data_IF_845908923099
#
_entry.id   IF_845908923099
#
_cell.length_a   1.000
_cell.length_b   1.000
_cell.length_c   1.000
_cell.angle_alpha   90.00
_cell.angle_beta   90.00
_cell.angle_gamma   90.00
#
_symmetry.space_group_name_H-M   'P 1'
#
loop_
_entity.id
_entity.type
_entity.pdbx_description
1 polymer ?
#
# COMPACT_ATOMS: atom_id res chain seq x y z
N UNK A 1 18.92 -25.15 10.80
CA UNK A 1 18.68 -24.89 12.40
C UNK A 1 19.54 -23.41 12.35
N UNK A 2 18.23 -22.52 11.88
CA UNK A 2 18.53 -21.02 12.89
C UNK A 2 17.51 -20.81 13.34
N UNK A 3 17.89 -20.41 14.62
CA UNK A 3 16.82 -19.94 15.98
C UNK A 3 16.39 -19.00 15.25
N UNK A 4 15.15 -18.08 14.86
CA UNK A 4 14.22 -17.18 15.25
C UNK A 4 14.86 -16.65 16.27
N UNK A 5 15.16 -15.41 16.40
CA UNK A 5 15.31 -14.68 18.02
C UNK A 5 13.70 -14.21 17.53
N UNK A 6 12.66 -14.51 18.60
CA UNK A 6 11.49 -13.82 19.07
C UNK A 6 11.82 -12.86 20.07
N UNK A 7 11.73 -11.64 19.58
CA UNK A 7 11.80 -10.82 19.84
C UNK A 7 10.23 -10.06 21.20
N UNK A 8 10.30 -10.80 22.15
CA UNK A 8 8.69 -10.54 22.85
C UNK A 8 8.89 -9.27 23.22
N UNK A 9 8.63 -8.48 23.13
CA UNK A 9 8.51 -6.54 23.45
C UNK A 9 7.35 -6.99 24.73
N UNK A 10 8.02 -7.16 25.33
CA UNK A 10 6.83 -7.34 26.56
C UNK A 10 6.78 -5.81 27.76
N UNK A 11 5.51 -4.70 26.98
CA UNK A 11 5.92 -3.72 28.07
C UNK A 11 5.05 -3.76 28.93
N UNK A 12 6.38 -4.29 30.29
CA UNK A 12 5.94 -4.13 31.84
C UNK A 12 5.85 -2.53 32.20
N UNK A 13 4.20 -1.76 32.12
CA UNK A 13 4.02 -0.60 32.60
C UNK A 13 4.63 -0.68 34.11
N UNK A 14 5.67 -1.16 34.44
CA UNK A 14 5.55 -0.15 36.14
C UNK A 14 5.56 1.01 36.46
N UNK A 15 5.12 1.67 37.14
CA UNK A 15 5.26 2.75 37.47
C UNK A 15 5.87 3.33 38.10
N UNK A 16 6.72 4.81 38.35
CA UNK A 16 7.24 5.11 39.66
C UNK A 16 8.93 5.07 39.73
N UNK A 17 9.72 6.32 39.26
CA UNK A 17 10.43 6.69 40.16
C UNK A 17 12.15 6.35 39.93
N UNK A 18 12.85 6.65 38.66
CA UNK A 18 14.70 7.34 39.25
C UNK A 18 14.82 7.44 38.14
N UNK A 19 15.63 8.75 38.10
CA UNK A 19 16.47 8.64 36.85
C UNK A 19 17.52 8.30 36.78
N UNK A 20 17.50 7.76 35.58
CA UNK A 20 18.78 7.86 35.06
C UNK A 20 18.46 6.38 33.71
N UNK A 21 19.08 6.66 32.69
CA UNK A 21 19.61 5.66 31.49
C UNK A 21 18.30 5.12 30.55
N UNK A 22 17.96 6.04 29.18
CA UNK A 22 17.33 6.14 28.21
C UNK A 22 17.66 7.79 27.00
N UNK A 23 19.52 7.11 26.97
CA UNK A 23 19.13 8.46 25.72
C UNK A 23 20.20 7.92 24.63
N UNK A 24 20.53 6.35 24.80
CA UNK A 24 21.77 5.72 23.76
C UNK A 24 20.80 4.42 23.27
N UNK A 25 19.73 4.64 23.48
CA UNK A 25 18.50 3.42 22.87
C UNK A 25 17.97 4.68 21.81
N UNK A 26 17.38 5.44 22.18
CA UNK A 26 16.44 6.75 21.38
C UNK A 26 17.42 6.61 19.77
N UNK A 27 18.41 7.20 19.84
CA UNK A 27 19.75 7.64 18.89
C UNK A 27 19.70 6.25 17.56
N UNK A 28 19.95 4.95 17.82
CA UNK A 28 19.83 3.85 17.43
C UNK A 28 18.19 3.88 16.57
N UNK A 29 16.95 3.28 16.83
CA UNK A 29 15.96 3.85 17.24
C UNK A 29 15.28 4.69 15.93
N UNK A 30 15.55 5.72 16.06
CA UNK A 30 15.69 7.32 15.56
C UNK A 30 16.50 6.71 13.61
N UNK A 31 17.27 6.35 13.74
CA UNK A 31 18.28 6.12 13.35
C UNK A 31 17.49 5.18 11.80
N UNK A 32 16.84 3.99 12.39
CA UNK A 32 16.81 2.62 11.99
C UNK A 32 14.72 3.02 11.49
N UNK A 33 14.57 3.76 12.14
CA UNK A 33 12.98 4.36 11.62
C UNK A 33 13.02 5.17 10.66
N UNK A 34 14.22 6.26 10.93
CA UNK A 34 14.60 7.24 9.45
C UNK A 34 15.05 6.30 8.34
N UNK A 35 15.89 5.65 8.42
CA UNK A 35 16.12 4.44 7.25
C UNK A 35 15.26 3.57 6.41
N UNK A 36 14.40 2.83 7.51
CA UNK A 36 12.93 2.33 7.22
C UNK A 36 11.74 3.55 6.12
N UNK A 37 11.91 4.96 6.35
CA UNK A 37 11.04 6.05 5.79
C UNK A 37 11.49 5.74 5.03
N UNK A 38 12.95 6.60 4.52
CA UNK A 38 13.70 6.60 3.52
C UNK A 38 13.41 5.45 2.35
N UNK A 39 13.51 4.44 2.28
CA UNK A 39 13.01 3.42 1.90
C UNK A 39 11.99 3.61 1.41
N UNK A 40 10.81 3.17 1.95
CA UNK A 40 9.15 3.56 1.96
C UNK A 40 8.67 5.07 1.34
N UNK A 41 9.48 5.68 1.15
CA UNK A 41 9.74 6.95 0.12
C UNK A 41 10.39 6.42 -1.47
N UNK A 42 11.01 6.11 -0.79
CA UNK A 42 12.07 5.54 -2.72
C UNK A 42 10.58 4.37 -3.39
N UNK A 43 10.35 3.74 -2.71
CA UNK A 43 9.28 2.65 -3.30
C UNK A 43 7.95 3.03 -3.67
N UNK A 44 7.48 4.18 -2.94
CA UNK A 44 6.03 4.92 -2.81
C UNK A 44 6.30 5.99 -4.40
N UNK A 45 7.31 6.50 -4.62
CA UNK A 45 8.09 7.29 -5.17
C UNK A 45 7.94 6.34 -7.03
N UNK A 46 8.21 5.01 -6.65
CA UNK A 46 8.97 4.17 -7.62
C UNK A 46 7.30 3.73 -8.38
N UNK A 47 6.46 3.38 -7.27
CA UNK A 47 5.11 3.04 -7.83
C UNK A 47 4.42 4.12 -8.41
N UNK A 48 4.38 5.39 -7.90
CA UNK A 48 3.70 6.96 -8.01
C UNK A 48 4.41 6.71 -10.00
N UNK A 49 5.67 6.95 -9.76
CA UNK A 49 6.03 7.26 -11.37
C UNK A 49 5.23 5.93 -12.11
N UNK A 50 5.64 4.69 -12.01
CA UNK A 50 4.91 3.83 -12.75
C UNK A 50 3.57 3.86 -13.11
N UNK A 51 2.46 4.40 -11.83
CA UNK A 51 1.29 4.56 -12.43
C UNK A 51 1.03 5.85 -13.24
N UNK A 52 1.94 6.73 -12.81
CA UNK A 52 2.10 8.16 -13.90
C UNK A 52 1.92 7.89 -15.37
N UNK A 53 2.74 7.07 -15.57
CA UNK A 53 3.40 5.95 -16.65
C UNK A 53 2.27 5.43 -17.03
N UNK A 54 1.61 4.49 -16.57
CA UNK A 54 0.66 4.06 -17.11
C UNK A 54 -1.00 5.35 -17.02
N UNK A 55 -0.94 5.96 -16.93
CA UNK A 55 -1.66 6.96 -17.04
C UNK A 55 -1.99 7.16 -18.35
N UNK A 56 -0.69 7.90 -18.87
CA UNK A 56 0.00 8.45 -19.87
C UNK A 56 -0.29 7.49 -21.25
N UNK A 57 -0.09 6.49 -21.02
CA UNK A 57 -0.39 5.43 -21.82
C UNK A 57 -1.96 5.25 -22.71
N UNK A 58 -2.38 5.80 -23.59
CA UNK A 58 -3.21 5.42 -23.99
C UNK A 58 -3.89 4.30 -24.22
N UNK A 59 -5.05 3.78 -23.39
CA UNK A 59 -5.68 2.78 -23.45
C UNK A 59 -6.11 2.20 -24.53
N UNK A 60 -5.59 1.36 -25.42
CA UNK A 60 -5.34 0.92 -26.78
C UNK A 60 -5.78 -0.76 -26.31
N UNK A 61 -5.49 -1.04 -24.78
CA UNK A 61 -5.76 -2.54 -24.54
C UNK A 61 -7.33 -2.81 -23.69
N UNK A 62 -8.27 -2.69 -24.29
CA UNK A 62 -9.64 -2.52 -24.03
C UNK A 62 -10.34 -3.69 -24.12
N UNK A 63 -8.97 -4.98 -24.35
CA UNK A 63 -9.54 -6.45 -24.33
C UNK A 63 -8.99 -7.27 -23.42
N UNK A 64 -8.41 -6.74 -22.14
CA UNK A 64 -8.09 -7.20 -20.94
C UNK A 64 -9.37 -7.99 -20.14
N UNK A 65 -9.68 -8.99 -20.22
CA UNK A 65 -10.06 -10.08 -19.47
C UNK A 65 -11.13 -9.65 -18.11
N UNK A 66 -12.43 -9.71 -18.41
CA UNK A 66 -13.32 -9.43 -17.23
C UNK A 66 -13.26 -10.23 -15.94
N UNK A 67 -12.77 -9.46 -15.09
CA UNK A 67 -12.81 -10.18 -13.66
C UNK A 67 -14.25 -10.11 -13.31
N UNK A 68 -14.73 -10.97 -12.89
CA UNK A 68 -16.40 -10.95 -12.39
C UNK A 68 -16.57 -11.19 -11.30
N UNK A 69 -17.34 -10.73 -10.22
CA UNK A 69 -17.96 -10.53 -8.86
C UNK A 69 -17.71 -11.73 -8.48
N UNK A 70 -17.20 -11.74 -7.27
CA UNK A 70 -16.69 -13.01 -6.11
C UNK A 70 -15.93 -13.90 -6.71
N UNK A 71 -15.46 -13.38 -8.20
CA UNK A 71 -13.70 -14.18 -8.38
C UNK A 71 -12.60 -13.77 -8.03
N UNK A 72 -11.67 -14.48 -7.54
CA UNK A 72 -10.31 -13.94 -7.38
C UNK A 72 -9.57 -14.00 -8.56
N UNK A 73 -8.97 -12.44 -8.19
CA UNK A 73 -7.92 -11.87 -9.10
C UNK A 73 -6.65 -12.12 -8.43
N UNK A 74 -5.46 -11.48 -9.68
CA UNK A 74 -4.04 -10.87 -9.13
C UNK A 74 -3.95 -9.76 -9.41
N UNK A 75 -3.09 -8.85 -8.45
CA UNK A 75 -2.58 -7.70 -9.00
C UNK A 75 -0.99 -7.66 -9.70
N UNK A 76 -1.21 -7.08 -10.93
CA UNK A 76 -0.33 -7.53 -12.02
C UNK A 76 0.78 -6.60 -11.66
N UNK A 77 0.53 -5.57 -11.30
CA UNK A 77 2.04 -4.53 -10.51
C UNK A 77 1.93 -4.17 -9.05
N UNK A 78 3.04 -2.85 -8.66
CA UNK A 78 2.87 -2.73 -7.27
C UNK A 78 1.82 -1.46 -7.86
N UNK A 79 0.87 -1.18 -6.38
CA UNK A 79 -0.13 -0.01 -6.74
C UNK A 79 -0.44 0.40 -5.55
N UNK A 80 -0.96 2.08 -5.55
CA UNK A 80 -1.69 2.29 -4.15
C UNK A 80 -3.13 2.16 -4.54
N UNK A 81 -3.68 1.23 -3.19
CA UNK A 81 -5.34 1.02 -3.64
C UNK A 81 -5.60 1.90 -2.18
N UNK A 82 -6.57 3.16 -2.89
CA UNK A 82 -7.53 3.31 -1.76
C UNK A 82 -8.23 3.02 -0.94
N UNK A 83 -8.56 2.88 0.43
CA UNK A 83 -9.58 2.30 1.09
C UNK A 83 -10.85 2.59 1.06
N UNK A 84 -11.08 3.91 0.79
CA UNK A 84 -12.14 4.70 0.21
C UNK A 84 -12.50 5.18 -1.11
N UNK A 85 -13.18 4.96 -1.52
CA UNK A 85 -13.85 5.08 -3.07
C UNK A 85 -13.76 6.62 -3.23
N UNK A 86 -14.02 7.73 -2.53
CA UNK A 86 -13.72 8.78 -2.71
C UNK A 86 -12.16 9.53 -2.49
N UNK A 87 -11.53 8.55 -2.35
CA UNK A 87 -9.78 8.76 -2.14
C UNK A 87 -9.48 8.74 -3.25
N UNK A 88 -10.21 7.61 -3.72
CA UNK A 88 -9.45 7.38 -5.64
C UNK A 88 -9.41 8.80 -6.56
N UNK A 89 -9.95 9.34 -6.75
CA UNK A 89 -10.28 10.44 -7.52
C UNK A 89 -9.24 11.89 -6.69
N UNK A 90 -9.03 11.97 -5.59
CA UNK A 90 -7.70 12.49 -5.14
C UNK A 90 -6.50 11.84 -5.72
N UNK A 91 -6.59 10.80 -4.95
CA UNK A 91 -5.00 9.91 -5.49
C UNK A 91 -4.30 10.00 -7.01
N UNK A 92 -5.55 9.99 -8.10
CA UNK A 92 -5.07 10.04 -9.61
C UNK A 92 -4.98 11.68 -9.45
N UNK A 93 -5.56 12.55 -9.01
CA UNK A 93 -5.54 13.80 -9.04
C UNK A 93 -3.88 13.94 -9.16
N UNK A 94 -3.78 13.96 -7.79
CA UNK A 94 -2.19 13.64 -7.89
C UNK A 94 -0.85 13.14 -7.91
N UNK A 95 -1.25 12.12 -8.18
CA UNK A 95 -0.09 11.02 -9.46
C UNK A 95 -0.14 11.72 -10.55
N UNK A 96 -0.80 12.21 -11.09
CA UNK A 96 -0.81 13.51 -12.83
C UNK A 96 -0.06 14.36 -12.37
N UNK A 97 -0.26 15.67 -10.99
CA UNK A 97 0.51 15.88 -10.89
C UNK A 97 2.11 16.13 -9.88
N UNK A 98 1.65 15.03 -9.84
CA UNK A 98 3.13 14.26 -9.15
C UNK A 98 3.35 15.35 -7.95
N UNK A 99 2.42 14.76 -7.28
CA UNK A 99 2.28 15.51 -5.66
C UNK A 99 2.32 14.85 -4.73
N UNK A 100 3.63 14.12 -4.39
CA UNK A 100 4.32 12.77 -3.99
C UNK A 100 3.77 13.17 -2.47
N UNK A 101 3.96 14.31 -1.68
CA UNK A 101 3.80 15.30 -0.16
C UNK A 101 2.40 14.73 0.29
N UNK A 102 1.19 15.23 -0.55
CA UNK A 102 0.00 14.72 -0.56
C UNK A 102 -0.56 13.16 -0.24
N UNK A 103 0.10 12.43 -1.32
CA UNK A 103 0.35 11.00 -1.56
C UNK A 103 0.81 10.22 -0.21
N UNK A 104 2.06 10.87 0.36
CA UNK A 104 2.57 10.83 1.51
C UNK A 104 1.50 10.71 2.80
N UNK A 105 0.98 12.21 3.01
CA UNK A 105 0.22 12.92 4.37
C UNK A 105 -0.88 11.44 4.07
N UNK A 106 -1.54 10.67 2.67
CA UNK A 106 -2.50 9.80 2.47
C UNK A 106 -2.34 8.83 3.27
N UNK A 107 -0.86 8.04 2.74
CA UNK A 107 -0.37 6.92 3.54
C UNK A 107 -0.35 6.91 4.85
N UNK A 108 0.31 7.72 5.54
CA UNK A 108 0.12 7.60 6.84
C UNK A 108 -1.10 8.45 7.63
N UNK A 109 -2.05 8.70 6.93
CA UNK A 109 -3.55 8.67 7.24
C UNK A 109 -4.61 7.36 7.02
N UNK A 110 -3.80 6.67 6.59
CA UNK A 110 -4.12 5.40 6.11
C UNK A 110 -5.07 4.61 5.23
N UNK A 111 -5.05 5.99 4.21
CA UNK A 111 -6.55 6.02 3.49
C UNK A 111 -6.09 5.42 2.24
N UNK A 112 -4.48 4.85 1.99
CA UNK A 112 -3.67 4.50 1.27
C UNK A 112 -3.02 3.04 1.72
N UNK A 113 -3.32 1.98 0.61
CA UNK A 113 -2.38 0.61 1.08
C UNK A 113 -1.36 0.65 -0.20
N UNK A 114 -0.38 -0.07 -0.27
CA UNK A 114 0.81 -0.16 -0.96
C UNK A 114 0.66 -1.39 -0.86
N UNK A 115 -0.07 -2.32 -1.96
CA UNK A 115 0.05 -3.91 -2.47
C UNK A 115 0.65 -3.71 -3.63
N UNK A 116 1.56 -5.13 -2.94
CA UNK A 116 2.59 -5.71 -4.33
C UNK A 116 1.89 -6.43 -5.20
N UNK A 117 3.16 -6.47 -6.22
CA UNK A 117 2.31 -7.35 -7.49
C UNK A 117 2.41 -9.20 -7.16
N UNK A 118 1.20 -10.02 -8.05
CA UNK A 118 0.98 -11.08 -7.40
C UNK A 118 0.30 -11.27 -6.54
N UNK A 119 -0.34 -9.94 -5.73
CA UNK A 119 -0.78 -9.94 -4.32
C UNK A 119 -2.36 -10.80 -4.69
N UNK A 120 -2.79 -11.45 -4.41
CA UNK A 120 -4.21 -11.88 -5.13
C UNK A 120 -5.59 -11.51 -3.65
N UNK A 121 -6.64 -11.11 -4.74
CA UNK A 121 -7.35 -10.34 -4.09
C UNK A 121 -9.22 -11.10 -4.65
N UNK A 122 -9.61 -10.59 -3.66
CA UNK A 122 -11.19 -11.04 -4.28
C UNK A 122 -11.92 -10.22 -4.63
N UNK A 123 -12.72 -10.03 -6.09
CA UNK A 123 -13.53 -9.10 -6.00
C UNK A 123 -14.88 -9.01 -5.81
N UNK A 124 -15.23 -8.09 -5.11
CA UNK A 124 -16.13 -7.41 -4.05
C UNK A 124 -17.37 -7.09 -5.08
N UNK A 125 -17.03 -5.85 -5.92
CA UNK A 125 -18.08 -4.88 -6.61
C UNK A 125 -17.11 -4.20 -7.89
N UNK A 126 -17.76 -4.67 -8.95
CA UNK A 126 -17.15 -4.56 -10.22
C UNK A 126 -17.53 -2.98 -10.78
N UNK A 127 -16.95 -2.24 -10.82
CA UNK A 127 -17.40 -0.49 -11.20
C UNK A 127 -16.75 -0.72 -13.13
N UNK A 128 -17.01 0.65 -13.46
CA UNK A 128 -16.37 0.66 -14.44
C UNK A 128 -14.39 1.16 -14.81
N UNK A 129 -14.17 1.89 -14.50
CA UNK A 129 -13.06 2.26 -14.34
C UNK A 129 -12.31 1.20 -13.39
N UNK A 130 -12.79 1.29 -11.88
CA UNK A 130 -12.35 0.52 -10.85
C UNK A 130 -12.84 -0.56 -10.40
N UNK A 131 -12.11 -1.54 -9.60
CA UNK A 131 -13.19 -2.85 -8.76
C UNK A 131 -12.75 -2.92 -7.42
N UNK A 132 -14.50 -2.66 -6.69
CA UNK A 132 -13.67 -2.95 -4.98
C UNK A 132 -13.07 -4.42 -4.78
N UNK A 133 -11.89 -4.45 -3.78
CA UNK A 133 -11.57 -5.78 -4.13
C UNK A 133 -11.47 -5.35 -2.81
N UNK A 134 -11.15 -7.28 -1.97
CA UNK A 134 -10.55 -7.48 -0.55
C UNK A 134 -9.24 -8.06 -1.13
N UNK A 135 -8.42 -7.43 -0.18
CA UNK A 135 -6.72 -7.98 0.00
C UNK A 135 -6.76 -9.27 0.65
N UNK A 136 -6.42 -10.33 0.51
CA UNK A 136 -6.47 -11.23 1.70
C UNK A 136 -5.90 -11.76 1.85
N UNK A 137 -4.49 -11.02 1.88
CA UNK A 137 -2.83 -10.86 3.06
C UNK A 137 -3.62 -10.61 4.13
N UNK A 138 -4.40 -9.52 3.99
CA UNK A 138 -4.50 -8.36 4.77
C UNK A 138 -5.83 -8.22 5.47
N UNK A 139 -6.86 -8.51 4.67
CA UNK A 139 -8.19 -8.92 5.03
C UNK A 139 -9.08 -7.24 4.67
N UNK A 140 -7.97 -6.60 4.44
CA UNK A 140 -8.74 -5.13 3.98
C UNK A 140 -9.45 -5.12 2.76
N UNK A 141 -10.21 -4.06 2.54
CA UNK A 141 -10.80 -3.31 1.08
C UNK A 141 -10.46 -2.30 0.96
N UNK A 142 -10.34 -2.01 -0.87
CA UNK A 142 -9.95 -1.51 -1.37
C UNK A 142 -10.25 -0.92 -2.42
N UNK A 143 -10.02 0.03 -3.64
CA UNK A 143 -10.03 0.11 -4.88
C UNK A 143 -9.26 0.12 -5.99
N UNK A 144 -9.27 -0.92 -6.85
CA UNK A 144 -7.71 -1.18 -7.66
C UNK A 144 -8.52 -0.56 -9.31
N UNK A 145 -7.85 0.01 -9.94
CA UNK A 145 -8.38 -0.08 -11.60
C UNK A 145 -8.57 -1.21 -12.05
N UNK A 146 -9.50 -1.66 -13.12
CA UNK A 146 -9.78 -2.82 -13.37
C UNK A 146 -8.44 -3.33 -14.50
N UNK A 147 -7.58 -2.42 -15.10
CA UNK A 147 -6.22 -2.21 -15.70
C UNK A 147 -5.34 -3.55 -15.11
N UNK A 148 -5.22 -3.24 -13.45
CA UNK A 148 -4.09 -3.79 -12.50
C UNK A 148 -4.78 -5.22 -11.80
N UNK A 149 -5.86 -5.60 -12.62
CA UNK A 149 -6.29 -6.95 -12.00
C UNK A 149 -6.38 -8.07 -13.70
N UNK A 150 -5.56 -9.31 -12.97
CA UNK A 150 -5.79 -10.48 -13.77
C UNK A 150 -6.19 -11.76 -13.25
N UNK A 151 -7.56 -12.35 -14.04
CA UNK A 151 -8.58 -13.40 -13.29
C UNK A 151 -7.47 -14.49 -13.21
N UNK A 152 -7.16 -15.32 -12.05
CA UNK A 152 -6.64 -16.47 -12.08
C UNK A 152 -7.16 -17.59 -11.65
N UNK A 153 -8.60 -17.60 -12.30
CA UNK A 153 -9.53 -19.00 -11.98
C UNK A 153 -9.74 -19.47 -11.05
#
# INVERSE_FOLDING_TARGET
MMQKLIIILAIVLLGGCSSQVVDYQTEELETEMNQAKEILESEVREVVTTMKQDLSETADEADKLFVSEGETAEITRDVLVPVKESVYEDLYGYIEASNYENIEKMIQAGELLLVEEDTKVKVIERGYDQVKVRIESIEEVGYVPVRYLEQIS
#
